data_IF_841100531735
#
_entry.id   IF_841100531735
#
_cell.length_a   1.000
_cell.length_b   1.000
_cell.length_c   1.000
_cell.angle_alpha   90.00
_cell.angle_beta   90.00
_cell.angle_gamma   90.00
#
_symmetry.space_group_name_H-M   'P 1'
#
loop_
_entity.id
_entity.type
_entity.pdbx_description
1 polymer ?
#
# COMPACT_ATOMS: atom_id res chain seq x y z
N UNK A 1 5.23 -3.27 8.63
CA UNK A 1 4.01 -3.03 9.47
C UNK A 1 4.54 -1.66 9.84
N UNK A 2 5.39 -1.26 11.18
CA UNK A 2 5.45 -0.65 12.11
C UNK A 2 6.44 0.83 11.42
N UNK A 3 6.75 0.45 10.13
CA UNK A 3 7.20 2.06 9.51
C UNK A 3 6.43 3.20 8.37
N UNK A 4 5.42 1.86 7.94
CA UNK A 4 4.12 2.73 7.02
C UNK A 4 3.26 3.49 8.55
N UNK A 5 2.83 2.93 9.97
CA UNK A 5 2.39 2.98 10.83
C UNK A 5 2.74 4.95 11.19
N UNK A 6 4.32 4.78 11.15
CA UNK A 6 4.89 6.18 11.82
C UNK A 6 4.70 7.36 10.91
N UNK A 7 4.38 7.10 9.54
CA UNK A 7 4.67 7.68 8.69
C UNK A 7 3.12 8.53 8.66
N UNK A 8 2.07 7.57 8.49
CA UNK A 8 0.89 8.08 8.89
C UNK A 8 0.65 8.27 10.38
N UNK A 9 1.25 8.43 11.25
CA UNK A 9 0.66 9.25 12.59
C UNK A 9 1.09 10.37 12.62
N UNK A 10 2.34 10.41 11.38
CA UNK A 10 2.56 12.20 11.67
C UNK A 10 1.85 13.44 10.49
N UNK A 11 0.50 12.35 10.06
CA UNK A 11 0.13 13.33 9.09
C UNK A 11 -1.50 13.54 9.78
N UNK A 12 -1.85 14.89 9.42
CA UNK A 12 -3.02 15.55 10.11
C UNK A 12 -4.60 14.94 9.41
N UNK A 13 -4.36 14.66 8.17
CA UNK A 13 -5.43 14.92 7.51
C UNK A 13 -5.66 13.23 7.10
N UNK A 14 -6.73 12.49 7.13
CA UNK A 14 -6.37 10.86 6.55
C UNK A 14 -6.31 10.93 4.69
N UNK A 15 -6.39 11.90 3.64
CA UNK A 15 -5.71 11.79 2.39
C UNK A 15 -4.35 12.16 2.40
N UNK A 16 -3.45 12.96 3.31
CA UNK A 16 -2.34 12.53 3.46
C UNK A 16 -1.90 11.78 3.97
N UNK A 17 -2.84 10.91 5.11
CA UNK A 17 -2.23 9.71 5.87
C UNK A 17 -2.33 8.39 4.02
N UNK A 18 -2.74 8.64 3.61
CA UNK A 18 -2.80 7.42 2.55
C UNK A 18 -1.83 7.98 1.34
N UNK A 19 -1.52 9.42 1.13
CA UNK A 19 -0.47 9.46 0.51
C UNK A 19 1.03 9.15 1.22
N UNK A 20 1.22 8.90 2.54
CA UNK A 20 2.53 8.72 3.49
C UNK A 20 2.68 7.45 3.33
N UNK A 21 1.42 6.30 2.85
CA UNK A 21 1.60 4.85 2.71
C UNK A 21 2.53 5.25 1.46
N UNK A 22 2.74 5.64 0.26
CA UNK A 22 3.32 5.32 -0.83
C UNK A 22 4.66 6.18 -0.57
N UNK A 23 4.90 6.88 0.32
CA UNK A 23 6.33 7.40 0.67
C UNK A 23 7.00 6.37 1.40
N UNK A 24 6.26 6.06 2.30
CA UNK A 24 7.23 4.69 3.09
C UNK A 24 7.49 3.66 1.81
N UNK A 25 6.53 3.08 1.02
CA UNK A 25 7.30 2.07 -0.16
C UNK A 25 8.44 2.70 -0.62
N UNK A 26 8.33 4.33 -1.04
CA UNK A 26 10.00 4.49 -0.96
C UNK A 26 10.97 4.71 -0.62
N UNK A 27 10.82 4.67 0.52
CA UNK A 27 11.73 4.22 1.68
C UNK A 27 12.39 3.17 2.16
N UNK A 28 11.06 2.30 1.62
CA UNK A 28 11.40 0.88 1.71
C UNK A 28 12.02 0.17 0.64
N UNK A 29 11.88 0.61 -0.46
CA UNK A 29 12.51 0.35 -1.86
C UNK A 29 13.92 0.67 -1.61
N UNK A 30 14.37 1.51 -1.09
CA UNK A 30 15.99 1.93 -1.12
C UNK A 30 16.35 1.04 -0.06
N UNK A 31 15.54 0.66 1.08
CA UNK A 31 16.54 -0.04 2.01
C UNK A 31 17.49 -1.24 1.92
N UNK A 32 18.43 -1.61 2.75
CA UNK A 32 19.41 -1.82 2.60
C UNK A 32 18.52 -3.80 2.73
N UNK A 33 18.51 -4.98 1.48
CA UNK A 33 17.87 -6.46 1.68
C UNK A 33 16.48 -6.13 0.91
N UNK A 34 16.39 -4.75 0.11
CA UNK A 34 15.05 -4.43 -0.89
C UNK A 34 15.82 -5.34 -1.99
N UNK A 35 15.77 -6.40 -2.32
CA UNK A 35 16.03 -6.95 -3.52
C UNK A 35 14.74 -7.80 -4.05
N UNK A 36 14.09 -8.10 -2.90
CA UNK A 36 12.96 -9.20 -3.14
C UNK A 36 12.10 -8.80 -1.67
N UNK A 37 10.70 -8.39 -1.89
CA UNK A 37 9.68 -8.50 -0.98
C UNK A 37 9.57 -10.04 -0.65
N UNK A 38 10.58 -9.94 0.73
CA UNK A 38 10.25 -11.72 1.12
C UNK A 38 9.06 -12.13 1.32
N UNK A 39 8.10 -11.14 1.63
CA UNK A 39 6.43 -11.60 1.73
C UNK A 39 5.96 -12.13 0.00
N UNK A 40 6.10 -11.01 -1.09
CA UNK A 40 5.68 -11.59 -2.06
C UNK A 40 6.49 -12.98 -3.26
N UNK A 41 7.64 -13.40 -2.83
CA UNK A 41 8.35 -14.50 -2.83
C UNK A 41 7.90 -16.04 -2.39
N UNK A 42 7.80 -15.16 -1.37
CA UNK A 42 7.16 -16.96 0.53
C UNK A 42 6.09 -16.83 -0.12
N UNK A 43 5.43 -16.15 -0.80
CA UNK A 43 3.86 -16.48 -0.85
C UNK A 43 3.80 -17.10 -2.84
N UNK A 44 4.60 -17.01 -3.34
CA UNK A 44 4.84 -17.53 -4.79
C UNK A 44 5.15 -18.64 -4.55
N UNK A 45 6.27 -19.03 -3.74
CA UNK A 45 6.97 -20.42 -3.15
C UNK A 45 6.54 -21.00 -2.47
N UNK A 46 5.21 -20.95 -2.15
CA UNK A 46 4.09 -21.18 -0.58
C UNK A 46 3.50 -22.25 -1.08
N UNK A 47 3.51 -23.31 -0.01
CA UNK A 47 2.20 -24.93 -0.08
C UNK A 47 1.22 -24.14 0.64
N UNK A 48 -0.02 -24.42 -0.29
CA UNK A 48 -1.20 -23.99 0.65
C UNK A 48 -1.37 -24.74 1.72
N UNK A 49 -1.75 -23.32 2.81
CA UNK A 49 -1.63 -23.80 4.05
C UNK A 49 -0.35 -23.93 5.13
N UNK A 50 0.84 -23.27 4.50
CA UNK A 50 2.32 -23.15 4.69
C UNK A 50 1.84 -21.78 5.72
N UNK A 51 3.07 -21.86 6.90
CA UNK A 51 3.28 -20.67 7.56
C UNK A 51 3.35 -19.87 6.79
N UNK A 52 4.15 -19.67 5.35
CA UNK A 52 4.06 -18.75 4.63
C UNK A 52 3.19 -18.25 3.89
N UNK A 53 2.07 -19.41 3.60
CA UNK A 53 0.84 -18.47 3.16
C UNK A 53 0.21 -17.68 4.15
N UNK A 54 -0.42 -18.64 5.12
CA UNK A 54 -0.85 -17.83 5.87
C UNK A 54 -0.30 -16.66 6.26
N UNK A 55 0.80 -16.35 6.60
CA UNK A 55 1.57 -15.45 6.55
C UNK A 55 0.95 -14.00 5.56
N UNK A 56 1.13 -14.55 4.23
CA UNK A 56 0.59 -13.59 2.79
C UNK A 56 -0.97 -13.12 3.13
N UNK A 57 -1.64 -14.33 3.58
CA UNK A 57 -2.54 -13.78 3.60
C UNK A 57 -3.27 -13.30 4.76
N UNK A 58 -2.80 -13.04 6.13
CA UNK A 58 -2.75 -12.37 6.71
C UNK A 58 -2.25 -10.78 6.42
N UNK A 59 -1.01 -11.02 5.79
CA UNK A 59 -0.86 -9.18 5.14
C UNK A 59 -1.56 -8.45 4.57
N UNK A 60 -2.02 -9.73 3.75
CA UNK A 60 -3.17 -9.13 2.19
C UNK A 60 -4.15 -8.62 3.07
N UNK A 61 -4.51 -9.27 3.72
CA UNK A 61 -5.92 -9.03 4.89
C UNK A 61 -5.72 -7.73 5.89
N UNK A 62 -4.46 -7.34 6.03
CA UNK A 62 -4.27 -6.30 6.76
C UNK A 62 -3.82 -4.70 5.67
N UNK A 63 -3.48 -5.41 4.56
CA UNK A 63 -3.17 -4.05 3.31
C UNK A 63 -4.51 -3.63 3.18
N UNK A 64 -5.57 -4.13 2.57
CA UNK A 64 -7.28 -4.16 2.60
C UNK A 64 -7.73 -3.73 3.64
N UNK A 65 -7.37 -3.74 4.83
CA UNK A 65 -8.37 -3.41 5.98
C UNK A 65 -7.54 -1.89 6.11
N UNK A 66 -6.15 -1.89 5.59
CA UNK A 66 -5.71 -0.20 5.77
C UNK A 66 -6.45 0.71 5.03
N UNK A 67 -6.19 0.07 4.06
CA UNK A 67 -6.86 1.30 2.81
C UNK A 67 -8.39 1.68 3.22
N UNK A 68 -9.33 0.47 3.57
CA UNK A 68 -10.46 0.54 3.65
C UNK A 68 -10.73 1.77 4.91
N UNK A 69 -10.26 1.37 5.85
CA UNK A 69 -10.30 1.97 7.39
C UNK A 69 -9.47 3.94 6.59
N UNK A 70 -9.05 3.61 5.87
CA UNK A 70 -8.64 4.75 5.30
C UNK A 70 -9.56 6.13 4.92
N UNK A 71 -9.81 5.05 3.73
CA UNK A 71 -11.00 5.69 2.91
C UNK A 71 -12.10 6.28 3.77
N UNK A 72 -12.79 5.37 4.70
CA UNK A 72 -13.44 5.63 5.63
C UNK A 72 -13.08 7.41 6.21
N UNK A 73 -12.16 7.33 6.89
CA UNK A 73 -11.58 8.40 7.82
C UNK A 73 -11.86 9.48 6.62
N UNK A 74 -11.11 9.40 5.95
CA UNK A 74 -11.55 10.26 4.45
C UNK A 74 -12.63 10.90 4.11
N UNK A 75 -14.00 10.06 4.69
CA UNK A 75 -15.27 10.48 3.98
C UNK A 75 -15.74 10.13 2.57
N UNK A 76 -15.34 9.13 2.37
CA UNK A 76 -15.27 9.01 0.91
C UNK A 76 -16.85 8.49 0.67
N UNK A 77 -17.63 9.14 -0.73
CA UNK A 77 -19.00 7.75 -0.45
C UNK A 77 -19.10 6.71 -0.96
N UNK A 78 -17.83 6.42 -1.62
CA UNK A 78 -17.64 4.76 -1.80
C UNK A 78 -16.47 4.05 -1.26
N UNK A 79 -16.14 4.00 0.03
CA UNK A 79 -14.88 3.92 0.97
C UNK A 79 -14.62 2.09 0.40
N UNK A 80 -15.02 1.09 0.14
CA UNK A 80 -14.47 0.31 -0.93
C UNK A 80 -14.26 0.13 -2.25
N UNK A 81 -14.81 1.07 -3.23
CA UNK A 81 -14.62 1.04 -3.91
C UNK A 81 -13.01 2.18 -4.41
N UNK A 82 -12.76 3.10 -3.30
CA UNK A 82 -11.80 3.87 -3.24
C UNK A 82 -10.61 2.62 -2.84
N UNK A 83 -10.77 1.84 -1.80
CA UNK A 83 -9.64 0.89 -0.83
C UNK A 83 -9.39 -0.21 -1.86
N UNK A 84 -10.03 -0.70 -3.23
CA UNK A 84 -9.62 -1.19 -4.02
C UNK A 84 -9.12 -0.61 -5.05
N UNK A 85 -9.21 0.85 -5.26
CA UNK A 85 -8.06 1.08 -6.36
C UNK A 85 -6.64 1.37 -5.56
N UNK A 86 -6.29 1.96 -4.51
CA UNK A 86 -5.89 2.02 -3.66
C UNK A 86 -4.67 0.71 -3.39
N UNK A 87 -5.19 -0.20 -3.43
CA UNK A 87 -4.26 -1.89 -3.09
C UNK A 87 -4.19 -2.10 -4.61
N UNK A 88 -4.31 -1.56 -5.42
CA UNK A 88 -4.14 -1.94 -7.01
C UNK A 88 -2.95 -1.30 -7.02
N UNK A 89 -2.74 0.09 -6.80
CA UNK A 89 -1.44 1.02 -6.68
C UNK A 89 -0.65 0.67 -5.81
N UNK A 90 -0.84 -0.03 -4.70
CA UNK A 90 0.33 -0.64 -3.66
C UNK A 90 0.83 -2.18 -4.57
N UNK A 91 0.06 -2.29 -5.13
CA UNK A 91 0.56 -3.52 -5.39
C UNK A 91 1.54 -3.74 -6.69
N UNK A 92 0.82 -2.67 -7.47
CA UNK A 92 1.62 -1.72 -8.83
C UNK A 92 2.93 -2.14 -8.64
N UNK A 93 3.10 -0.80 -7.67
CA UNK A 93 3.92 -0.27 -6.72
C UNK A 93 5.17 -0.96 -6.45
N UNK A 94 4.56 -1.93 -5.66
CA UNK A 94 5.86 -3.08 -5.27
C UNK A 94 6.19 -3.93 -6.44
N UNK A 95 5.30 -4.78 -7.06
CA UNK A 95 5.49 -5.49 -8.21
C UNK A 95 6.72 -4.68 -9.53
N UNK A 96 6.51 -3.61 -9.72
CA UNK A 96 7.51 -2.59 -10.57
C UNK A 96 8.48 -2.77 -10.12
N UNK A 97 9.18 -1.95 -8.47
CA UNK A 97 9.94 -1.34 -7.61
C UNK A 97 10.83 -3.10 -7.85
N UNK A 98 10.06 -4.51 -8.04
CA UNK A 98 11.03 -5.14 -7.57
C UNK A 98 11.44 -5.52 -9.09
N UNK A 99 10.38 -5.31 -9.59
CA UNK A 99 11.03 -6.29 -11.24
C UNK A 99 12.21 -5.09 -12.04
N UNK A 100 12.21 -4.02 -11.79
CA UNK A 100 12.79 -2.82 -12.25
C UNK A 100 14.46 -2.38 -11.09
N UNK A 101 13.70 -3.06 -9.88
CA UNK A 101 15.08 -3.16 -9.30
C UNK A 101 15.39 -1.28 -8.84
N UNK A 102 13.86 -0.61 -8.80
CA UNK A 102 14.29 0.85 -8.51
C UNK A 102 13.24 1.19 -7.66
N UNK A 103 13.43 2.28 -6.49
CA UNK A 103 12.80 3.11 -6.00
C UNK A 103 11.37 3.91 -6.71
N UNK A 104 11.97 4.02 -7.96
CA UNK A 104 10.78 5.36 -8.68
C UNK A 104 9.11 5.12 -8.93
N UNK A 105 8.93 3.64 -8.70
CA UNK A 105 7.58 3.31 -8.83
C UNK A 105 6.49 3.93 -7.52
N UNK A 106 7.44 3.80 -6.00
CA UNK A 106 6.91 4.67 -5.28
C UNK A 106 6.17 6.08 -5.74
N UNK A 107 6.94 6.81 -6.09
CA UNK A 107 6.92 8.34 -6.55
C UNK A 107 5.67 8.23 -7.65
N UNK A 108 5.84 7.21 -8.62
CA UNK A 108 4.60 7.14 -9.65
C UNK A 108 3.46 6.70 -8.81
N UNK A 109 3.25 5.79 -8.09
CA UNK A 109 1.93 5.40 -7.41
C UNK A 109 1.57 6.71 -6.80
N UNK A 110 2.21 7.25 -5.97
CA UNK A 110 1.69 8.67 -5.46
C UNK A 110 1.35 9.51 -5.56
N UNK A 111 1.25 10.08 -7.13
CA UNK A 111 0.96 10.59 -8.35
C UNK A 111 -0.35 9.95 -8.59
N UNK A 112 -0.30 8.75 -8.67
CA UNK A 112 -1.99 8.26 -9.12
C UNK A 112 -2.95 8.22 -8.34
N UNK A 113 -2.24 7.95 -7.17
CA UNK A 113 -3.16 8.15 -6.10
C UNK A 113 -3.48 9.36 -5.85
N UNK A 114 -3.11 10.56 -5.60
CA UNK A 114 -3.29 11.50 -5.46
C UNK A 114 -4.99 11.62 -6.97
N UNK A 115 -4.48 11.83 -8.32
CA UNK A 115 -5.30 11.75 -9.34
C UNK A 115 -6.47 11.07 -9.14
N UNK A 116 -6.38 9.62 -8.34
CA UNK A 116 -7.40 8.90 -7.57
C UNK A 116 -8.31 9.42 -6.93
N UNK A 117 -7.77 10.43 -5.50
CA UNK A 117 -8.14 11.07 -4.48
C UNK A 117 -8.97 12.11 -5.25
N UNK A 118 -8.37 13.16 -6.12
CA UNK A 118 -9.01 14.37 -6.34
C UNK A 118 -9.73 13.93 -7.69
N UNK A 119 -10.64 12.37 -8.08
CA UNK A 119 -11.58 12.42 -9.00
C UNK A 119 -12.69 11.54 -7.47
N UNK A 120 -12.33 11.40 -6.51
CA UNK A 120 -13.01 10.52 -5.83
C UNK A 120 -14.15 11.61 -5.16
N UNK A 121 -15.30 11.07 -4.85
CA UNK A 121 -16.38 12.00 -4.04
C UNK A 121 -15.88 11.84 -2.29
N UNK A 122 -16.33 13.09 -1.91
CA UNK A 122 -16.15 12.62 -0.59
C UNK A 122 -17.13 13.40 0.30
N UNK A 123 -17.97 12.84 1.62
CA UNK A 123 -19.01 13.24 1.72
C UNK A 123 -18.43 15.17 2.37
N UNK A 124 -19.21 15.68 2.36
CA UNK A 124 -19.20 17.30 2.45
C UNK A 124 -19.36 17.61 3.77
#
# INVERSE_FOLDING_TARGET
MEVVQRGMDAADDPRAKILAVFDELGTLFVAPGFRECAFVNAAAEALPGSPEDLAAGKFRGWVRELFFSLAVAAGAVSPRVLADQLVVLYDGANTTAQMDRTAAPAGVAKKMVRMVLDSTSFAS
#
